data_IF_778359085788
#
_entry.id   IF_778359085788
#
_cell.length_a   1.000
_cell.length_b   1.000
_cell.length_c   1.000
_cell.angle_alpha   90.00
_cell.angle_beta   90.00
_cell.angle_gamma   90.00
#
_symmetry.space_group_name_H-M   'P 1'
#
loop_
_entity.id
_entity.type
_entity.pdbx_description
1 polymer ?
#
# COMPACT_ATOMS: atom_id res chain seq x y z
N UNK A 1 -6.02 22.39 5.84
CA UNK A 1 -5.69 21.07 5.63
C UNK A 1 -4.52 20.83 4.93
N UNK A 2 -3.98 21.31 3.80
CA UNK A 2 -3.02 20.94 3.18
C UNK A 2 -2.71 22.40 2.66
N UNK A 3 -1.24 22.32 2.60
CA UNK A 3 -0.31 23.37 1.44
C UNK A 3 -0.68 22.92 0.11
N UNK A 4 -1.43 24.04 -0.73
CA UNK A 4 -1.38 23.66 -2.07
C UNK A 4 -0.23 23.96 -2.74
N UNK A 5 0.50 24.43 -2.59
CA UNK A 5 2.14 24.74 -3.24
C UNK A 5 2.80 23.19 -3.09
N UNK A 6 2.40 22.66 -1.66
CA UNK A 6 3.07 21.27 -1.70
C UNK A 6 2.00 19.84 -2.24
N UNK A 7 1.11 20.18 -2.24
CA UNK A 7 0.08 19.06 -3.01
C UNK A 7 0.68 19.23 -4.58
N UNK A 8 0.91 20.19 -4.85
CA UNK A 8 1.07 20.66 -6.61
C UNK A 8 2.79 19.87 -6.79
N UNK A 9 3.33 20.14 -6.09
CA UNK A 9 4.55 20.19 -6.40
C UNK A 9 4.83 17.91 -6.03
N UNK A 10 3.97 17.66 -5.00
CA UNK A 10 3.74 16.09 -5.13
C UNK A 10 2.80 15.58 -6.62
N UNK A 11 2.58 16.48 -7.49
CA UNK A 11 1.25 16.12 -8.36
C UNK A 11 0.10 14.79 -7.83
N UNK A 12 -0.04 14.98 -6.74
CA UNK A 12 -1.00 14.55 -6.22
C UNK A 12 -0.73 13.80 -4.97
N UNK A 13 -2.01 13.78 -3.98
CA UNK A 13 -1.65 12.54 -2.89
C UNK A 13 -2.80 12.16 -2.30
N UNK A 14 -2.41 10.60 -1.72
CA UNK A 14 -3.15 9.91 -1.40
C UNK A 14 -2.93 10.27 0.47
N UNK A 15 -3.80 10.40 1.17
CA UNK A 15 -3.69 10.98 2.57
C UNK A 15 -5.24 10.52 3.43
N UNK A 16 -5.04 10.76 4.80
CA UNK A 16 -6.05 10.25 5.71
C UNK A 16 -6.02 11.21 6.48
N UNK A 17 -7.25 11.68 7.32
CA UNK A 17 -7.22 12.22 8.52
C UNK A 17 -7.49 11.58 10.11
N UNK A 18 -7.20 12.24 10.99
CA UNK A 18 -7.93 11.53 12.47
C UNK A 18 -8.98 12.10 12.91
N UNK A 19 -10.25 12.06 12.22
CA UNK A 19 -11.42 13.15 12.48
C UNK A 19 -13.03 12.09 13.16
N UNK A 20 -13.72 12.70 13.40
CA UNK A 20 -15.34 11.84 13.10
C UNK A 20 -15.54 11.24 12.52
N UNK A 21 -16.12 10.03 12.69
CA UNK A 21 -16.08 8.82 12.17
C UNK A 21 -17.40 8.88 10.90
N UNK A 22 -17.40 10.20 10.54
CA UNK A 22 -18.94 10.37 9.62
C UNK A 22 -18.36 10.74 8.22
N UNK A 23 -16.84 10.79 7.88
CA UNK A 23 -16.05 10.49 6.55
C UNK A 23 -15.68 9.72 6.35
N UNK A 24 -15.96 8.78 5.27
CA UNK A 24 -15.02 7.50 4.97
C UNK A 24 -13.85 7.04 3.91
N UNK A 25 -14.52 8.16 2.68
CA UNK A 25 -13.54 8.22 1.80
C UNK A 25 -13.93 9.66 1.17
N UNK A 26 -13.27 10.93 0.88
CA UNK A 26 -13.08 12.34 0.30
C UNK A 26 -12.17 12.23 -0.78
N UNK A 27 -12.10 12.67 -1.62
CA UNK A 27 -11.46 13.84 -2.60
C UNK A 27 -11.44 15.45 -2.12
N UNK A 28 -10.42 15.61 -2.58
CA UNK A 28 -10.30 17.18 -2.27
C UNK A 28 -10.12 17.66 -3.76
N UNK A 29 -10.70 18.17 -5.03
CA UNK A 29 -10.32 18.58 -6.19
C UNK A 29 -10.32 19.87 -6.28
N UNK A 30 -8.70 20.27 -6.81
CA UNK A 30 -8.73 21.50 -7.67
C UNK A 30 -9.55 22.40 -8.52
N UNK A 31 -10.35 23.73 -8.66
CA UNK A 31 -10.54 24.14 -10.11
C UNK A 31 -10.02 25.84 -9.79
N UNK A 32 -9.47 25.81 -11.36
CA UNK A 32 -9.02 27.32 -11.57
C UNK A 32 -9.59 28.12 -11.97
N UNK A 33 -10.67 27.57 -12.95
CA UNK A 33 -12.07 28.85 -13.15
C UNK A 33 -12.43 29.66 -12.71
N UNK A 34 -11.96 31.15 -12.50
CA UNK A 34 -12.57 32.12 -11.26
C UNK A 34 -13.58 31.97 -11.79
N UNK A 35 -14.61 31.60 -12.40
CA UNK A 35 -16.46 32.23 -12.55
C UNK A 35 -16.62 30.46 -12.10
N UNK A 36 -16.21 29.81 -12.20
CA UNK A 36 -16.67 28.46 -11.25
C UNK A 36 -16.62 28.71 -9.72
N UNK A 37 -15.14 29.07 -9.24
CA UNK A 37 -14.94 29.27 -8.07
C UNK A 37 -15.88 30.22 -7.76
N UNK A 38 -16.37 30.96 -8.19
CA UNK A 38 -17.67 31.89 -8.00
C UNK A 38 -18.79 30.86 -7.89
N UNK A 39 -19.15 30.85 -8.85
CA UNK A 39 -20.75 29.23 -8.31
C UNK A 39 -20.52 28.60 -7.18
N UNK A 40 -19.24 27.93 -7.33
CA UNK A 40 -18.74 26.97 -6.08
C UNK A 40 -18.82 27.37 -4.82
N UNK A 41 -18.48 28.75 -4.51
CA UNK A 41 -19.09 29.74 -3.49
C UNK A 41 -20.19 29.93 -3.03
N UNK A 42 -21.02 30.49 -4.17
CA UNK A 42 -22.23 30.61 -3.92
C UNK A 42 -23.02 29.34 -3.61
N UNK A 43 -22.98 27.94 -3.97
CA UNK A 43 -23.27 26.76 -3.46
C UNK A 43 -22.66 26.27 -2.39
N UNK A 44 -21.91 26.68 -1.99
CA UNK A 44 -21.22 26.41 -0.23
C UNK A 44 -20.18 25.54 -0.54
N UNK A 45 -19.80 25.21 -1.36
CA UNK A 45 -18.94 24.08 -1.32
C UNK A 45 -17.31 24.96 -0.84
N UNK A 46 -17.31 26.13 -0.57
CA UNK A 46 -15.87 27.14 -0.04
C UNK A 46 -15.90 27.82 -1.46
N UNK A 47 -14.89 28.91 -0.73
CA UNK A 47 -13.76 29.94 -1.29
C UNK A 47 -12.89 29.37 -2.61
N UNK A 48 -12.54 27.96 -2.12
CA UNK A 48 -12.12 27.07 -3.11
C UNK A 48 -10.62 27.38 -2.91
N UNK A 49 -9.01 27.35 -3.87
CA UNK A 49 -9.54 26.71 -4.98
C UNK A 49 -9.84 25.05 -4.66
N UNK A 50 -9.77 24.30 -3.53
CA UNK A 50 -9.95 23.09 -3.02
C UNK A 50 -11.23 22.81 -2.36
N UNK A 51 -11.90 22.00 -3.30
CA UNK A 51 -13.60 21.70 -3.28
C UNK A 51 -13.65 20.41 -2.66
N UNK A 52 -14.40 19.92 -1.57
CA UNK A 52 -14.61 18.55 -0.97
C UNK A 52 -15.35 17.57 -1.48
N UNK A 53 -15.19 16.62 -1.93
CA UNK A 53 -16.01 15.47 -1.97
C UNK A 53 -16.16 14.21 -1.85
N UNK A 54 -17.34 13.97 -1.01
CA UNK A 54 -17.26 12.71 -0.11
C UNK A 54 -18.34 11.35 -0.13
N UNK A 55 -17.72 10.11 -0.39
CA UNK A 55 -19.55 9.46 0.41
C UNK A 55 -19.37 9.48 1.53
N UNK A 56 -20.57 9.25 2.17
CA UNK A 56 -20.97 9.72 3.12
C UNK A 56 -20.39 7.99 4.05
N UNK A 57 -20.51 6.72 3.23
CA UNK A 57 -20.64 5.67 3.65
C UNK A 57 -19.67 4.66 2.39
N UNK A 58 -19.39 3.63 3.44
CA UNK A 58 -19.14 2.70 2.24
C UNK A 58 -19.79 1.40 3.32
N UNK A 59 -19.96 0.57 2.35
CA UNK A 59 -20.54 -0.53 2.71
C UNK A 59 -20.24 -1.84 2.83
N UNK A 60 -19.32 -2.64 2.09
CA UNK A 60 -18.03 -3.32 1.97
C UNK A 60 -19.13 -4.65 1.38
N UNK A 61 -19.44 -5.62 2.20
CA UNK A 61 -20.32 -6.44 1.53
C UNK A 61 -21.59 -6.82 0.84
N UNK A 62 -22.20 -5.28 1.09
CA UNK A 62 -23.72 -4.72 0.31
C UNK A 62 -23.55 -4.41 -1.21
N UNK A 63 -21.56 -3.72 -1.22
CA UNK A 63 -21.69 -3.26 -1.93
C UNK A 63 -20.55 -4.10 -3.50
N UNK A 64 -19.94 -5.73 -2.88
CA UNK A 64 -19.73 -6.67 -3.34
C UNK A 64 -20.19 -7.31 -4.64
N UNK A 65 -21.72 -7.46 -4.35
CA UNK A 65 -22.75 -8.21 -5.42
C UNK A 65 -22.48 -7.20 -6.59
N UNK A 66 -22.36 -5.75 -6.40
CA UNK A 66 -22.51 -4.91 -7.81
C UNK A 66 -21.37 -4.68 -8.30
N UNK A 67 -20.18 -5.45 -7.83
CA UNK A 67 -19.14 -5.60 -8.38
C UNK A 67 -18.82 -6.77 -9.53
N UNK A 68 -19.74 -7.77 -8.80
CA UNK A 68 -19.60 -9.16 -9.50
C UNK A 68 -20.59 -8.90 -10.83
N UNK A 69 -21.55 -8.19 -10.57
CA UNK A 69 -22.79 -7.58 -11.35
C UNK A 69 -22.16 -6.70 -12.56
N UNK A 70 -21.55 -5.98 -12.12
CA UNK A 70 -20.10 -4.85 -12.95
C UNK A 70 -19.84 -6.13 -14.03
N UNK A 71 -18.66 -6.64 -13.54
CA UNK A 71 -18.29 -7.81 -14.35
C UNK A 71 -18.53 -8.83 -15.30
N UNK A 72 -20.13 -9.51 -15.13
CA UNK A 72 -20.80 -10.36 -14.95
C UNK A 72 -21.41 -9.25 -16.76
N UNK A 73 -22.33 -8.81 -16.12
CA UNK A 73 -22.99 -8.36 -17.29
C UNK A 73 -22.40 -7.19 -18.08
N UNK A 74 -21.99 -5.91 -17.62
CA UNK A 74 -21.22 -4.89 -18.41
C UNK A 74 -19.95 -5.82 -18.92
N UNK A 75 -18.99 -6.17 -18.49
CA UNK A 75 -17.50 -6.48 -18.81
C UNK A 75 -16.71 -5.71 -18.26
N UNK A 76 -16.86 -4.74 -17.15
CA UNK A 76 -16.05 -3.70 -16.61
C UNK A 76 -16.22 -3.81 -15.08
N UNK A 77 -14.49 -3.23 -14.76
CA UNK A 77 -14.45 -3.86 -13.43
C UNK A 77 -14.28 -2.61 -12.62
N UNK A 78 -14.63 -2.46 -11.03
CA UNK A 78 -14.85 -1.04 -10.94
C UNK A 78 -13.19 -0.34 -10.08
N UNK A 79 -12.13 -1.00 -10.15
CA UNK A 79 -11.07 -0.58 -9.87
C UNK A 79 -9.62 -1.35 -10.80
N UNK A 80 -9.68 -1.05 -11.81
CA UNK A 80 -8.60 -1.70 -12.16
C UNK A 80 -7.02 -1.10 -12.38
N UNK A 81 -5.97 -1.47 -12.00
CA UNK A 81 -4.77 -1.05 -11.80
C UNK A 81 -4.33 -0.67 -13.25
N UNK A 82 -4.04 0.57 -13.46
CA UNK A 82 -3.58 1.57 -14.73
C UNK A 82 -2.10 0.92 -15.13
N UNK A 83 -1.38 0.49 -14.14
CA UNK A 83 -0.16 0.19 -14.41
C UNK A 83 0.68 -0.78 -13.41
N UNK A 84 2.12 -0.38 -13.13
CA UNK A 84 2.84 -1.28 -12.09
C UNK A 84 2.26 -0.56 -10.46
N UNK A 85 2.59 -0.84 -9.14
CA UNK A 85 2.42 0.05 -8.26
C UNK A 85 3.53 1.08 -8.17
N UNK A 86 2.83 2.46 -7.42
CA UNK A 86 2.88 3.46 -7.05
C UNK A 86 3.36 3.63 -5.81
N UNK A 87 2.21 3.08 -5.02
CA UNK A 87 2.61 3.11 -3.64
C UNK A 87 2.82 1.34 -3.02
N UNK A 88 3.28 1.34 -1.72
CA UNK A 88 3.26 -0.36 -1.05
C UNK A 88 3.52 0.18 -0.07
N UNK A 89 3.01 -0.68 0.73
CA UNK A 89 3.03 -0.98 2.57
C UNK A 89 3.89 -1.99 2.62
N UNK A 90 4.91 -1.16 3.46
CA UNK A 90 6.03 -1.75 4.02
C UNK A 90 5.45 -2.04 5.48
N UNK A 91 6.45 -3.37 5.77
CA UNK A 91 5.99 -4.13 7.65
C UNK A 91 7.10 -3.00 8.30
N UNK A 92 6.48 -2.61 9.60
CA UNK A 92 7.20 -1.92 10.29
C UNK A 92 7.15 -2.72 11.66
N UNK A 93 7.95 -2.77 12.65
CA UNK A 93 8.04 -3.50 14.07
C UNK A 93 7.08 -2.95 15.07
N UNK A 94 5.84 -3.38 15.56
CA UNK A 94 5.37 -2.72 16.22
C UNK A 94 5.78 -2.94 17.98
N UNK A 95 6.71 -3.76 18.25
CA UNK A 95 7.63 -4.05 19.61
C UNK A 95 9.21 -4.13 19.21
N UNK A 96 9.86 -4.58 20.13
CA UNK A 96 11.17 -5.05 19.98
C UNK A 96 10.97 -6.62 19.39
N UNK A 97 11.60 -7.30 18.36
CA UNK A 97 11.51 -8.04 17.59
C UNK A 97 13.12 -8.71 18.23
N UNK A 98 13.70 -10.33 18.70
CA UNK A 98 14.45 -10.65 18.49
C UNK A 98 14.58 -11.81 17.74
N UNK A 99 16.02 -11.93 17.57
CA UNK A 99 16.73 -12.49 16.29
C UNK A 99 16.08 -14.23 16.39
N UNK A 100 15.55 -15.35 15.93
CA UNK A 100 15.50 -16.12 15.33
C UNK A 100 14.13 -16.30 15.54
N UNK A 101 13.23 -15.32 16.03
CA UNK A 101 11.23 -15.05 16.22
C UNK A 101 11.28 -15.42 14.71
N UNK A 102 9.62 -15.60 14.86
CA UNK A 102 8.95 -16.07 13.22
C UNK A 102 7.68 -14.94 13.46
N UNK A 103 7.80 -14.34 12.61
CA UNK A 103 6.44 -13.18 12.14
C UNK A 103 5.19 -13.59 12.48
N UNK A 104 4.02 -13.74 12.96
CA UNK A 104 3.22 -13.94 12.86
C UNK A 104 2.01 -13.29 11.37
N UNK A 105 0.83 -13.11 11.39
CA UNK A 105 0.42 -12.71 10.28
C UNK A 105 0.21 -11.24 9.95
N UNK A 106 0.07 -10.85 9.43
CA UNK A 106 -0.76 -9.08 9.37
C UNK A 106 -1.60 -9.06 10.06
N UNK A 107 -1.55 -7.74 10.85
CA UNK A 107 -2.69 -7.08 11.75
C UNK A 107 -2.71 -8.13 13.23
N UNK A 108 -1.61 -8.92 13.92
CA UNK A 108 -1.62 -9.16 14.75
C UNK A 108 -0.56 -8.58 15.90
N UNK A 109 0.36 -8.87 16.40
CA UNK A 109 1.21 -8.00 17.29
C UNK A 109 2.65 -7.73 16.87
N UNK A 110 3.19 -8.71 16.09
CA UNK A 110 4.37 -8.31 15.73
C UNK A 110 4.88 -7.14 14.53
N UNK A 111 3.55 -7.03 13.54
CA UNK A 111 3.91 -5.80 12.84
C UNK A 111 2.79 -5.21 12.11
N UNK A 112 2.77 -3.95 11.87
CA UNK A 112 2.21 -3.04 11.18
C UNK A 112 2.71 -2.34 9.80
N UNK A 113 1.70 -1.86 9.19
CA UNK A 113 1.76 -1.62 7.66
C UNK A 113 1.83 -0.08 7.90
N UNK A 114 3.11 0.51 7.16
CA UNK A 114 3.20 1.93 6.44
C UNK A 114 3.55 1.95 5.45
N UNK A 115 2.37 2.90 4.46
CA UNK A 115 2.20 3.05 3.31
C UNK A 115 3.61 3.63 2.66
N UNK A 116 4.70 3.60 1.97
CA UNK A 116 5.78 3.94 1.26
C UNK A 116 5.78 4.03 -0.64
N UNK A 117 6.16 5.01 -0.86
CA UNK A 117 6.86 5.08 -2.82
C UNK A 117 7.16 3.53 -2.77
N UNK A 118 6.49 3.47 -3.89
CA UNK A 118 7.25 1.73 -4.78
C UNK A 118 8.28 2.25 -4.74
N UNK A 119 9.45 3.00 -5.38
CA UNK A 119 10.55 3.55 -5.42
C UNK A 119 11.20 3.07 -4.40
N UNK A 120 11.07 3.86 -3.09
CA UNK A 120 11.71 3.88 -1.93
C UNK A 120 11.77 2.65 -1.83
N UNK A 121 10.65 1.62 -1.54
CA UNK A 121 10.10 -0.01 -1.14
C UNK A 121 11.41 -0.44 -1.90
N UNK A 122 11.10 -0.65 -3.28
CA UNK A 122 12.26 -1.38 -4.04
C UNK A 122 13.85 -1.17 -3.74
N UNK A 123 13.74 0.38 -3.67
CA UNK A 123 15.68 0.79 -3.08
C UNK A 123 15.91 0.47 -1.86
N UNK A 124 15.17 0.29 -0.92
CA UNK A 124 15.39 -0.11 0.54
C UNK A 124 15.07 -1.68 0.87
N UNK A 125 14.68 -2.44 -0.25
CA UNK A 125 14.03 -3.97 -0.07
C UNK A 125 13.05 -4.19 1.01
N UNK A 126 12.18 -3.32 1.34
CA UNK A 126 11.27 -3.73 2.31
C UNK A 126 10.73 -4.53 2.22
N UNK A 127 10.57 -5.45 3.17
CA UNK A 127 9.73 -6.55 3.59
C UNK A 127 8.04 -5.82 3.40
N UNK A 128 7.26 -6.50 2.17
CA UNK A 128 5.66 -6.51 2.34
C UNK A 128 5.09 -6.40 3.08
N UNK A 129 4.04 -5.58 4.04
CA UNK A 129 3.16 -6.05 5.54
C UNK A 129 2.52 -7.28 4.67
N UNK A 130 2.05 -7.45 3.55
CA UNK A 130 1.26 -9.10 3.35
C UNK A 130 2.54 -9.86 2.90
N UNK A 131 3.47 -9.89 3.24
CA UNK A 131 4.31 -11.09 2.88
C UNK A 131 5.40 -11.25 4.22
N UNK A 132 4.95 -10.67 5.35
CA UNK A 132 5.66 -10.68 6.80
C UNK A 132 5.21 -12.40 7.36
N UNK A 133 4.36 -12.99 7.46
CA UNK A 133 3.75 -14.51 8.18
C UNK A 133 4.76 -15.48 7.95
N UNK A 134 5.40 -15.81 8.89
CA UNK A 134 6.28 -17.03 8.80
C UNK A 134 7.68 -16.90 8.26
N UNK A 135 8.19 -15.33 8.09
CA UNK A 135 9.26 -15.18 7.97
C UNK A 135 9.98 -15.07 9.06
N UNK A 136 11.09 -15.76 9.11
CA UNK A 136 12.32 -15.99 10.60
C UNK A 136 12.88 -15.25 10.43
N UNK A 137 13.34 -14.16 11.88
CA UNK A 137 14.07 -12.93 11.81
C UNK A 137 15.47 -13.56 12.17
N UNK A 138 16.77 -12.79 11.00
CA UNK A 138 17.71 -13.39 10.71
C UNK A 138 18.91 -12.38 12.50
N UNK A 139 18.22 -11.34 12.71
CA UNK A 139 18.57 -10.20 13.64
C UNK A 139 17.42 -9.71 14.47
N UNK A 140 17.69 -8.65 15.50
CA UNK A 140 17.00 -8.29 16.33
C UNK A 140 16.54 -7.01 15.28
N UNK A 141 15.27 -6.66 15.92
CA UNK A 141 14.72 -5.44 14.96
C UNK A 141 14.23 -5.00 16.58
N UNK A 142 14.39 -3.29 16.50
CA UNK A 142 13.87 -2.65 17.56
C UNK A 142 12.16 -2.27 17.29
N UNK A 143 11.44 -1.63 18.08
CA UNK A 143 10.05 -0.95 18.00
C UNK A 143 10.33 0.40 16.58
N UNK A 144 9.12 0.06 16.12
CA UNK A 144 9.24 1.28 15.16
C UNK A 144 10.08 1.45 13.69
N UNK A 145 11.57 -0.06 13.21
CA UNK A 145 12.41 0.02 12.22
C UNK A 145 10.84 -0.80 11.17
N UNK A 146 11.19 -0.15 10.20
CA UNK A 146 11.26 -0.94 9.47
C UNK A 146 11.70 -2.20 8.53
N UNK A 147 11.04 -3.47 8.63
CA UNK A 147 11.62 -4.28 8.17
C UNK A 147 12.43 -4.58 6.59
N UNK A 148 13.08 -5.28 6.48
CA UNK A 148 14.05 -5.31 4.77
C UNK A 148 14.28 -6.61 5.17
N UNK A 149 13.92 -7.45 3.42
CA UNK A 149 14.43 -8.60 3.07
C UNK A 149 15.63 -9.09 3.93
N UNK A 150 16.53 -8.07 3.86
CA UNK A 150 17.94 -8.51 4.64
C UNK A 150 17.81 -8.81 6.01
N UNK A 151 16.74 -8.95 7.20
CA UNK A 151 15.55 -9.08 7.86
C UNK A 151 15.70 -10.70 8.18
N UNK A 152 14.82 -10.94 7.44
CA UNK A 152 13.93 -12.13 7.01
C UNK A 152 14.83 -13.02 6.11
N UNK A 153 15.10 -14.59 7.00
CA UNK A 153 13.94 -15.68 6.20
C UNK A 153 13.10 -15.87 5.62
N UNK A 154 12.83 -16.04 4.72
CA UNK A 154 11.34 -16.05 3.76
C UNK A 154 11.35 -18.09 3.90
N UNK A 155 9.44 -18.33 4.17
CA UNK A 155 9.00 -19.43 4.42
C UNK A 155 9.34 -19.92 2.68
N UNK A 156 9.85 -21.04 2.03
CA UNK A 156 10.40 -21.78 1.57
C UNK A 156 9.26 -22.46 0.82
N UNK A 157 9.09 -21.75 -0.57
CA UNK A 157 8.23 -22.64 -1.76
C UNK A 157 6.98 -21.67 -1.24
N UNK A 158 6.73 -20.26 -0.83
CA UNK A 158 5.22 -19.43 -0.64
C UNK A 158 5.54 -19.03 -2.70
N UNK A 159 3.63 -19.27 -2.60
CA UNK A 159 3.58 -18.63 -3.82
C UNK A 159 3.51 -16.85 -4.02
N UNK A 160 3.39 -16.65 -2.63
CA UNK A 160 3.11 -15.33 -2.71
C UNK A 160 4.61 -14.30 -3.41
N UNK A 161 5.74 -14.77 -2.72
CA UNK A 161 6.66 -14.28 -2.77
C UNK A 161 7.65 -14.73 -3.91
N UNK A 162 7.07 -15.29 -4.62
CA UNK A 162 6.88 -15.73 -6.57
C UNK A 162 6.40 -15.09 -7.33
N UNK A 163 5.17 -14.41 -6.95
CA UNK A 163 4.31 -13.40 -7.33
C UNK A 163 4.90 -12.20 -7.59
N UNK A 164 5.46 -11.55 -6.27
CA UNK A 164 6.31 -10.90 -5.78
C UNK A 164 7.35 -10.56 -6.52
N UNK A 165 8.33 -11.49 -6.72
CA UNK A 165 9.58 -11.65 -7.60
C UNK A 165 9.31 -11.78 -8.77
N UNK A 166 7.82 -12.52 -9.58
CA UNK A 166 7.55 -11.84 -10.97
C UNK A 166 7.42 -10.07 -10.93
N UNK A 167 6.19 -9.66 -10.34
CA UNK A 167 6.52 -8.08 -9.80
C UNK A 167 7.06 -7.57 -10.37
N UNK A 168 8.15 -7.71 -9.81
CA UNK A 168 9.78 -6.87 -9.62
C UNK A 168 10.33 -7.42 -10.92
N UNK A 169 10.42 -8.47 -11.70
CA UNK A 169 10.88 -8.42 -12.73
C UNK A 169 10.29 -7.75 -13.98
N UNK A 170 8.52 -7.73 -13.58
CA UNK A 170 8.02 -7.35 -14.41
C UNK A 170 8.04 -5.70 -14.73
N UNK A 171 7.47 -5.44 -13.69
CA UNK A 171 7.35 -3.65 -13.80
C UNK A 171 8.83 -3.35 -13.20
N UNK A 172 9.99 -3.91 -12.84
CA UNK A 172 11.37 -2.63 -12.87
C UNK A 172 12.46 -3.24 -13.31
N UNK A 173 12.15 -4.45 -14.10
CA UNK A 173 13.56 -5.28 -14.27
C UNK A 173 14.05 -5.98 -13.27
N UNK A 174 13.68 -5.66 -12.32
CA UNK A 174 14.49 -6.18 -11.03
C UNK A 174 14.93 -7.89 -10.92
N UNK A 175 15.80 -8.65 -10.51
CA UNK A 175 15.69 -10.00 -10.38
C UNK A 175 16.44 -10.52 -8.83
N UNK A 176 16.73 -9.36 -8.06
CA UNK A 176 16.93 -10.16 -7.00
C UNK A 176 16.53 -10.75 -6.05
N UNK A 177 15.17 -10.63 -6.30
CA UNK A 177 14.26 -11.64 -5.43
C UNK A 177 13.84 -12.94 -5.89
N UNK A 178 14.15 -13.16 -7.29
CA UNK A 178 13.72 -14.38 -7.33
C UNK A 178 15.40 -15.37 -7.43
N UNK A 179 16.42 -14.43 -7.44
CA UNK A 179 18.00 -15.11 -7.08
C UNK A 179 17.92 -15.41 -5.73
N UNK A 180 17.26 -14.95 -4.89
CA UNK A 180 17.53 -14.79 -3.49
C UNK A 180 16.40 -16.25 -2.81
N UNK A 181 15.29 -16.25 -3.93
CA UNK A 181 14.67 -17.46 -3.63
C UNK A 181 14.46 -18.63 -4.46
N UNK A 182 15.62 -18.56 -4.82
CA UNK A 182 16.63 -19.93 -5.92
C UNK A 182 17.36 -20.37 -5.16
N UNK A 183 18.37 -19.28 -4.47
CA UNK A 183 18.94 -19.76 -3.52
C UNK A 183 18.78 -20.49 -2.12
N UNK A 184 17.34 -19.74 -1.65
CA UNK A 184 17.24 -20.43 -0.45
C UNK A 184 16.78 -22.15 -1.04
N UNK A 185 15.94 -22.43 -2.00
CA UNK A 185 15.49 -23.69 -2.15
C UNK A 185 16.55 -24.29 -2.67
N UNK A 186 17.72 -23.87 -2.91
CA UNK A 186 18.49 -24.57 -3.49
C UNK A 186 19.60 -25.01 -2.10
N UNK A 187 19.49 -24.23 -0.36
CA UNK A 187 20.21 -24.48 0.13
C UNK A 187 19.37 -25.77 1.03
N UNK A 188 17.91 -25.74 0.82
CA UNK A 188 17.07 -26.62 1.42
C UNK A 188 17.29 -27.96 0.56
N UNK A 189 17.75 -28.04 -0.52
CA UNK A 189 17.70 -29.00 -1.21
C UNK A 189 19.11 -30.14 -1.07
N UNK A 190 19.88 -28.91 -0.70
CA UNK A 190 21.26 -29.45 0.21
C UNK A 190 21.55 -30.22 1.44
N UNK A 191 20.67 -29.65 2.65
CA UNK A 191 20.83 -30.38 3.76
C UNK A 191 19.70 -31.32 3.95
#
# INVERSE_FOLDING_TARGET
>A
LYDLDEVRALGGIVDYTVGPNGVKIFCLAEHADPKQRHYLNLYKMGEGPLYPFWVPYHLVHFETPNAIARVVLFGDNIAPPLDGPVVEVCAVAKRDLAAGEVLDEYGMYMTYGEAVNADEMSAKRYLPEGLVEGCKLKRAIPKDQALTYDDVELPVGRLADKLRAEQYRHFRGENWLEEQLQSARAAVAAA
#
